data_IF_458496747211
#
_entry.id   IF_458496747211
#
_cell.length_a   1.000
_cell.length_b   1.000
_cell.length_c   1.000
_cell.angle_alpha   90.00
_cell.angle_beta   90.00
_cell.angle_gamma   90.00
#
_symmetry.space_group_name_H-M   'P 1'
#
loop_
_entity.id
_entity.type
_entity.pdbx_description
1 polymer ?
#
# COMPACT_ATOMS: atom_id res chain seq x y z
N UNK A 1 1.03 -9.74 -17.11
CA UNK A 1 -0.29 -10.27 -16.77
C UNK A 1 -0.54 -9.33 -15.49
N UNK A 2 -2.41 -9.36 -15.47
CA UNK A 2 -2.39 -8.34 -14.49
C UNK A 2 -2.69 -8.83 -12.75
N UNK A 3 -2.08 -8.00 -11.71
CA UNK A 3 -2.57 -8.94 -10.61
C UNK A 3 -4.08 -8.19 -10.11
N UNK A 4 -4.54 -8.80 -9.35
CA UNK A 4 -5.77 -8.45 -9.00
C UNK A 4 -5.52 -7.59 -7.32
N UNK A 5 -6.21 -6.86 -7.11
CA UNK A 5 -5.83 -5.97 -5.81
C UNK A 5 -6.71 -6.85 -4.43
N UNK A 6 -6.46 -7.09 -3.29
CA UNK A 6 -6.75 -7.21 -2.02
C UNK A 6 -6.81 -6.53 -0.85
N UNK A 7 -7.39 -6.40 -0.35
CA UNK A 7 -7.70 -5.87 1.04
C UNK A 7 -7.51 -6.75 1.96
N UNK A 8 -6.68 -6.41 3.12
CA UNK A 8 -7.09 -6.95 4.86
C UNK A 8 -8.07 -6.08 5.20
N UNK A 9 -9.09 -7.13 6.41
CA UNK A 9 -9.96 -6.34 6.99
C UNK A 9 -9.07 -4.59 7.37
N UNK A 10 -7.80 -4.86 8.04
CA UNK A 10 -7.53 -3.51 8.39
C UNK A 10 -6.94 -2.86 7.19
N UNK A 11 -6.59 -3.20 6.25
CA UNK A 11 -6.17 -2.34 5.36
C UNK A 11 -7.50 -1.82 4.82
N UNK A 12 -8.84 -2.16 4.87
CA UNK A 12 -9.96 -1.59 4.11
C UNK A 12 -10.54 -0.66 5.30
N UNK A 13 -10.55 -0.34 6.47
CA UNK A 13 -10.27 0.09 7.73
C UNK A 13 -9.78 1.23 7.70
N UNK A 14 -8.73 1.23 6.95
CA UNK A 14 -7.77 2.59 6.83
C UNK A 14 -8.12 3.02 5.96
N UNK A 15 -8.42 2.12 4.58
CA UNK A 15 -9.16 2.96 3.16
C UNK A 15 -10.40 3.68 3.44
N UNK A 16 -11.32 3.28 4.36
CA UNK A 16 -12.86 4.04 4.55
C UNK A 16 -12.18 5.33 5.67
N UNK A 17 -10.91 5.04 5.93
CA UNK A 17 -11.04 6.26 7.49
C UNK A 17 -10.84 7.24 6.17
N UNK A 18 -9.48 7.29 4.80
CA UNK A 18 -9.28 8.44 4.57
C UNK A 18 -10.22 8.96 3.29
N UNK A 19 -11.61 7.98 3.24
CA UNK A 19 -12.31 8.33 2.69
C UNK A 19 -13.28 9.97 3.19
N UNK A 20 -13.52 9.87 4.23
CA UNK A 20 -13.83 11.16 4.80
C UNK A 20 -13.14 12.08 5.47
N UNK A 21 -11.84 11.46 6.24
CA UNK A 21 -10.48 12.64 6.42
C UNK A 21 -9.82 13.55 5.88
N UNK A 22 -9.44 12.64 4.74
CA UNK A 22 -8.28 13.69 3.86
C UNK A 22 -8.96 13.29 2.57
N UNK A 23 -8.41 13.70 1.54
CA UNK A 23 -9.42 13.61 0.03
C UNK A 23 -7.97 13.51 -0.71
N UNK A 24 -7.11 13.96 0.09
CA UNK A 24 -5.58 14.55 -0.74
C UNK A 24 -4.90 12.90 -0.48
N UNK A 25 -4.91 13.00 0.48
CA UNK A 25 -4.52 11.39 1.03
C UNK A 25 -4.93 10.14 0.17
N UNK A 26 -6.37 10.29 0.73
CA UNK A 26 -6.89 8.94 -0.07
C UNK A 26 -6.45 8.77 -2.42
N UNK A 27 -6.66 9.97 -2.64
CA UNK A 27 -6.01 10.25 -3.43
C UNK A 27 -4.15 9.96 -4.32
N UNK A 28 -3.45 10.38 -3.34
CA UNK A 28 -2.41 9.80 -3.04
C UNK A 28 -2.19 7.84 -3.14
N UNK A 29 -2.83 7.64 -2.08
CA UNK A 29 -3.12 6.21 -1.89
C UNK A 29 -3.51 4.86 -3.21
N UNK A 30 -4.44 6.00 -3.72
CA UNK A 30 -5.13 5.13 -4.97
C UNK A 30 -4.53 5.13 -5.93
N UNK A 31 -3.35 5.93 -6.43
CA UNK A 31 -2.24 6.52 -7.40
C UNK A 31 -0.95 5.29 -7.22
N UNK A 32 -0.87 5.32 -5.55
CA UNK A 32 0.08 4.04 -5.20
C UNK A 32 -0.46 2.97 -5.72
N UNK A 33 -1.52 2.71 -5.18
CA UNK A 33 -1.78 1.32 -5.71
C UNK A 33 -1.99 0.45 -6.80
N UNK A 34 -2.52 1.45 -7.37
CA UNK A 34 -2.25 1.51 -9.37
C UNK A 34 -0.84 1.20 -9.47
N UNK A 35 0.21 2.20 -9.02
CA UNK A 35 1.46 1.99 -9.53
C UNK A 35 1.91 0.38 -9.16
N UNK A 36 1.30 -0.07 -7.98
CA UNK A 36 2.22 -1.28 -7.70
C UNK A 36 1.82 -2.30 -8.57
N UNK A 37 0.10 -2.40 -8.91
CA UNK A 37 -0.22 -3.41 -10.01
C UNK A 37 0.65 -3.17 -10.88
N UNK A 38 0.94 -2.49 -11.17
CA UNK A 38 2.23 -2.54 -12.71
C UNK A 38 3.49 -2.81 -12.51
N UNK A 39 4.09 -1.75 -11.44
CA UNK A 39 5.79 -1.78 -10.91
C UNK A 39 5.41 -2.37 -9.51
N UNK A 40 5.52 -3.41 -8.84
CA UNK A 40 5.48 -3.41 -7.40
C UNK A 40 6.83 -3.43 -6.76
N UNK A 41 7.45 -3.24 -7.50
CA UNK A 41 9.11 -3.21 -6.43
C UNK A 41 9.73 -1.90 -7.21
N UNK A 42 9.49 -0.92 -7.61
CA UNK A 42 9.99 0.15 -7.95
C UNK A 42 9.02 1.05 -8.49
N UNK A 43 9.82 2.55 -8.50
CA UNK A 43 8.16 3.72 -8.62
C UNK A 43 8.06 4.90 -7.44
N UNK A 44 7.24 5.42 -7.68
CA UNK A 44 6.67 6.52 -6.99
C UNK A 44 6.78 5.74 -5.25
N UNK A 45 7.21 6.98 -4.38
CA UNK A 45 6.71 6.57 -2.48
C UNK A 45 8.18 6.02 -2.20
N UNK A 46 9.02 5.58 -3.14
CA UNK A 46 10.26 4.99 -2.62
C UNK A 46 10.09 3.27 -1.81
N UNK A 47 9.83 2.72 -2.69
CA UNK A 47 9.28 1.25 -2.21
C UNK A 47 10.42 0.53 -1.73
N UNK A 48 10.33 -0.07 -1.17
CA UNK A 48 11.72 -0.87 0.11
C UNK A 48 10.92 -1.99 0.15
N UNK A 49 11.52 -3.01 0.60
CA UNK A 49 11.77 -4.62 1.03
C UNK A 49 11.63 -4.32 2.91
N UNK A 50 10.47 -4.90 3.45
CA UNK A 50 10.53 -5.03 5.34
C UNK A 50 11.15 -6.04 5.52
N UNK A 51 12.41 -6.01 6.73
CA UNK A 51 12.67 -6.55 7.43
C UNK A 51 12.01 -7.72 8.54
N UNK A 52 12.76 -8.31 9.30
CA UNK A 52 12.55 -9.30 10.36
C UNK A 52 11.12 -9.82 10.32
N UNK A 53 10.18 -9.81 11.32
CA UNK A 53 8.87 -10.85 11.12
C UNK A 53 8.06 -9.81 10.06
N UNK A 54 8.63 -9.18 9.31
CA UNK A 54 7.51 -7.92 8.26
C UNK A 54 8.47 -8.69 6.85
N UNK A 55 9.12 -9.31 7.44
CA UNK A 55 9.88 -9.89 5.65
C UNK A 55 8.83 -10.59 5.08
N UNK A 56 9.25 -9.96 3.14
CA UNK A 56 7.69 -10.71 2.93
C UNK A 56 7.16 -9.51 1.85
N UNK A 57 6.89 -8.36 3.23
CA UNK A 57 6.56 -6.89 2.79
C UNK A 57 7.07 -6.01 1.95
N UNK A 58 6.35 -5.05 1.71
CA UNK A 58 6.72 -3.95 0.98
C UNK A 58 5.85 -2.51 1.67
N UNK A 59 6.89 -1.45 1.53
CA UNK A 59 6.23 -0.43 2.07
C UNK A 59 6.76 0.67 0.84
N UNK A 60 5.56 1.74 1.00
CA UNK A 60 5.95 2.62 -0.58
C UNK A 60 5.28 4.37 1.34
N UNK A 61 5.62 5.41 0.62
CA UNK A 61 5.46 6.69 1.67
C UNK A 61 4.41 6.74 1.02
N UNK A 62 3.15 7.19 1.80
CA UNK A 62 1.97 7.72 1.60
C UNK A 62 2.41 9.09 1.72
N UNK A 63 2.89 9.99 3.27
CA UNK A 63 3.44 10.84 3.71
C UNK A 63 4.43 10.63 4.52
N UNK A 64 4.78 11.73 5.17
CA UNK A 64 5.81 12.09 6.30
C UNK A 64 5.84 10.84 7.21
N UNK A 65 4.10 10.21 7.34
CA UNK A 65 3.96 9.65 8.97
C UNK A 65 2.85 8.63 8.98
N UNK A 66 2.16 8.45 7.25
CA UNK A 66 1.40 6.97 6.95
C UNK A 66 2.39 6.55 5.91
N UNK A 67 2.18 4.80 6.06
CA UNK A 67 2.88 4.36 5.00
C UNK A 67 1.82 2.86 4.77
N UNK A 68 2.28 2.99 3.40
CA UNK A 68 1.45 1.82 2.20
C UNK A 68 2.22 0.67 2.29
N UNK A 69 1.68 -0.56 3.17
CA UNK A 69 2.03 -1.65 3.53
C UNK A 69 1.47 -2.91 2.36
N UNK A 70 2.38 -3.57 1.99
CA UNK A 70 1.51 -4.23 0.90
C UNK A 70 2.58 -5.46 0.08
N UNK A 71 1.52 -6.51 0.42
CA UNK A 71 2.45 -7.75 -0.31
C UNK A 71 2.29 -8.44 -1.46
N UNK A 72 3.17 -9.13 -2.06
CA UNK A 72 3.30 -9.09 -3.79
C UNK A 72 3.10 -10.83 -4.14
N UNK A 73 1.86 -11.23 -4.75
CA UNK A 73 2.72 -12.42 -5.65
C UNK A 73 2.41 -12.21 -6.88
N UNK A 74 2.72 -13.56 -7.84
CA UNK A 74 1.90 -13.63 -9.15
C UNK A 74 0.93 -13.11 -9.20
N UNK A 75 -0.04 -13.46 -8.14
CA UNK A 75 -1.77 -12.99 -8.73
C UNK A 75 -1.95 -12.07 -7.86
N UNK A 76 -1.30 -11.42 -7.20
CA UNK A 76 -1.64 -10.04 -6.81
C UNK A 76 -1.09 -9.41 -6.13
N UNK A 77 -1.58 -8.37 -5.03
CA UNK A 77 -1.15 -7.44 -4.47
C UNK A 77 -2.29 -7.44 -3.47
N UNK A 78 -1.48 -7.42 -2.64
CA UNK A 78 -2.56 -7.55 -1.11
C UNK A 78 -2.09 -6.40 -0.41
N UNK A 79 -3.16 -5.42 -0.04
CA UNK A 79 -2.65 -4.16 0.92
C UNK A 79 -3.40 -4.86 2.45
N UNK A 80 -2.12 -4.28 3.33
CA UNK A 80 -2.10 -4.81 4.48
C UNK A 80 -2.63 -3.85 5.71
N UNK A 81 -2.05 -2.57 4.81
CA UNK A 81 -2.14 -1.43 5.67
C UNK A 81 -2.13 0.02 5.00
N UNK A 82 -2.70 0.84 4.91
CA UNK A 82 -2.04 2.03 4.50
C UNK A 82 -2.07 3.89 5.60
N UNK A 83 -2.54 3.45 7.00
CA UNK A 83 -2.17 4.88 7.62
C UNK A 83 -1.46 3.79 8.85
N UNK A 84 -1.01 5.09 9.41
CA UNK A 84 0.36 4.92 10.08
C UNK A 84 1.70 4.63 9.92
N UNK A 85 2.56 3.90 10.24
CA UNK A 85 3.92 3.61 10.09
C UNK A 85 3.39 2.50 11.04
N UNK A 86 4.80 1.34 10.32
CA UNK A 86 4.92 0.39 10.82
C UNK A 86 5.56 -0.01 11.42
#
# INVERSE_FOLDING_TARGET
>A
MNRTIEFTDNAWDDYIYWQTQDKKVLKRINALIKECLRTPFEGTGKPEPLKANLSGFWSRRIDEKHRLVYEVTDERVSIIQCRFHY
#
